data_IF_913648341828
#
_entry.id   IF_913648341828
#
_cell.length_a   1.000
_cell.length_b   1.000
_cell.length_c   1.000
_cell.angle_alpha   90.00
_cell.angle_beta   90.00
_cell.angle_gamma   90.00
#
_symmetry.space_group_name_H-M   'P 1'
#
loop_
_entity.id
_entity.type
_entity.pdbx_description
1 polymer ?
2 polymer ?
3 polymer ?
4 polymer ?
5 non-polymer ?
6 non-polymer ?
7 non-polymer ?
8 non-polymer ?
9 non-polymer ?
10 non-polymer ?
11 non-polymer ?
12 water ?
#
loop_
_entity_poly.entity_id
_entity_poly.type
_entity_poly.pdbx_seq_one_letter_code
_entity_poly.pdbx_strand_id
2 'polydeoxyribonucleotide' '(DC)(DG)(DG)(DC)(DA)(DT)(DA)(DC)(DG)' ?
3 'polydeoxyribonucleotide' '(DC)(DG)(DT)(DA)(8GM)' ?
4 'polydeoxyribonucleotide' '(DG)(DC)(DC)(DG)' ?
#
# COMPACT_ATOMS: atom_id res chain seq x y z
N UNK A 12 11.26 -5.72 22.38
CA UNK A 12 10.65 -5.42 21.06
C UNK A 12 9.66 -6.52 20.69
N UNK A 13 8.37 -6.19 20.58
CA UNK A 13 7.35 -7.23 20.33
C UNK A 13 7.47 -7.79 18.92
N UNK A 14 6.85 -8.95 18.72
CA UNK A 14 7.05 -9.70 17.50
C UNK A 14 6.15 -9.25 16.35
N UNK A 15 5.01 -8.64 16.64
CA UNK A 15 4.11 -8.15 15.60
C UNK A 15 4.29 -6.64 15.37
N UNK A 16 4.25 -6.22 14.08
CA UNK A 16 4.46 -4.81 13.79
C UNK A 16 3.37 -3.92 14.36
N UNK A 17 2.15 -4.47 14.57
CA UNK A 17 1.04 -3.69 15.11
C UNK A 17 1.19 -3.39 16.60
N UNK A 18 2.20 -3.96 17.25
CA UNK A 18 2.43 -3.78 18.67
C UNK A 18 3.47 -2.71 18.98
N UNK A 19 3.97 -2.02 17.97
CA UNK A 19 5.03 -1.04 18.21
C UNK A 19 4.85 0.14 17.25
N UNK A 20 5.15 1.36 17.70
CA UNK A 20 5.13 2.49 16.77
C UNK A 20 6.22 2.35 15.72
N UNK A 21 5.86 2.64 14.49
CA UNK A 21 6.83 2.72 13.40
C UNK A 21 6.69 4.05 12.69
N UNK A 22 7.63 4.96 12.86
CA UNK A 22 7.53 6.28 12.25
C UNK A 22 7.94 6.23 10.79
N UNK A 23 7.61 7.31 10.08
CA UNK A 23 7.85 7.35 8.64
C UNK A 23 9.33 7.41 8.35
N UNK A 24 10.04 8.20 9.15
CA UNK A 24 11.48 8.29 9.04
C UNK A 24 12.14 7.77 10.30
N UNK A 25 13.35 7.26 10.14
CA UNK A 25 13.90 6.50 11.26
C UNK A 25 15.42 6.51 11.16
N UNK A 26 16.05 5.57 11.88
CA UNK A 26 17.49 5.65 12.16
C UNK A 26 18.26 4.50 11.53
N UNK A 27 17.63 3.73 10.66
CA UNK A 27 18.25 2.55 10.04
C UNK A 27 17.83 2.43 8.59
N UNK A 28 17.80 3.56 7.89
CA UNK A 28 17.23 3.59 6.55
C UNK A 28 17.97 2.67 5.60
N UNK A 29 19.29 2.72 5.60
CA UNK A 29 20.07 1.92 4.67
C UNK A 29 19.89 0.42 4.89
N UNK A 30 19.92 0.00 6.15
CA UNK A 30 19.72 -1.40 6.47
C UNK A 30 18.33 -1.88 6.06
N UNK A 31 17.29 -1.09 6.35
CA UNK A 31 15.94 -1.52 6.00
C UNK A 31 15.76 -1.58 4.49
N UNK A 32 16.37 -0.66 3.75
CA UNK A 32 16.20 -0.68 2.30
C UNK A 32 16.84 -1.93 1.70
N UNK A 33 17.97 -2.37 2.23
CA UNK A 33 18.62 -3.58 1.74
C UNK A 33 17.74 -4.79 1.95
N UNK A 34 17.19 -4.94 3.15
CA UNK A 34 16.32 -6.07 3.44
C UNK A 34 15.08 -6.03 2.56
N UNK A 35 14.58 -4.84 2.26
CA UNK A 35 13.39 -4.75 1.43
C UNK A 35 13.68 -5.09 -0.01
N UNK A 36 14.92 -4.94 -0.48
CA UNK A 36 15.28 -5.47 -1.80
C UNK A 36 15.18 -6.98 -1.81
N UNK A 37 15.66 -7.65 -0.78
CA UNK A 37 15.57 -9.11 -0.76
C UNK A 37 14.12 -9.55 -0.61
N UNK A 38 13.31 -8.79 0.13
CA UNK A 38 11.88 -9.11 0.23
C UNK A 38 11.22 -9.02 -1.13
N UNK A 39 11.49 -7.93 -1.84
CA UNK A 39 10.89 -7.74 -3.17
C UNK A 39 11.29 -8.86 -4.11
N UNK A 40 12.58 -9.24 -4.09
CA UNK A 40 13.06 -10.30 -4.97
C UNK A 40 12.45 -11.64 -4.62
N UNK A 41 12.28 -11.91 -3.32
CA UNK A 41 11.56 -13.14 -2.93
C UNK A 41 10.14 -13.15 -3.51
N UNK A 42 9.46 -12.01 -3.45
CA UNK A 42 8.14 -11.92 -4.06
C UNK A 42 8.17 -12.23 -5.55
N UNK A 43 9.16 -11.71 -6.25
CA UNK A 43 9.27 -11.98 -7.68
C UNK A 43 9.46 -13.45 -7.99
N UNK A 44 9.97 -14.22 -7.04
CA UNK A 44 10.15 -15.65 -7.22
C UNK A 44 8.99 -16.44 -6.61
N UNK A 45 7.97 -15.78 -6.12
CA UNK A 45 6.84 -16.49 -5.56
C UNK A 45 7.03 -17.04 -4.16
N UNK A 46 8.04 -16.59 -3.44
CA UNK A 46 8.29 -17.05 -2.07
C UNK A 46 7.72 -16.02 -1.11
N UNK A 47 6.42 -16.15 -0.84
CA UNK A 47 5.73 -15.21 0.02
C UNK A 47 6.22 -15.30 1.46
N UNK A 48 6.65 -16.48 1.89
CA UNK A 48 7.15 -16.61 3.25
C UNK A 48 8.43 -15.84 3.47
N UNK A 49 9.39 -16.00 2.55
CA UNK A 49 10.65 -15.28 2.67
C UNK A 49 10.43 -13.78 2.50
N UNK A 50 9.50 -13.38 1.62
CA UNK A 50 9.14 -11.97 1.50
C UNK A 50 8.67 -11.42 2.84
N UNK A 51 7.78 -12.15 3.51
CA UNK A 51 7.26 -11.66 4.77
C UNK A 51 8.37 -11.52 5.81
N UNK A 52 9.25 -12.52 5.91
CA UNK A 52 10.30 -12.43 6.91
C UNK A 52 11.21 -11.24 6.66
N UNK A 53 11.62 -11.03 5.40
CA UNK A 53 12.51 -9.90 5.10
C UNK A 53 11.77 -8.57 5.33
N UNK A 54 10.48 -8.50 5.00
CA UNK A 54 9.70 -7.29 5.28
C UNK A 54 9.62 -7.03 6.78
N UNK A 55 9.33 -8.10 7.56
CA UNK A 55 9.24 -7.94 9.01
C UNK A 55 10.58 -7.52 9.61
N UNK A 56 11.68 -8.11 9.14
CA UNK A 56 12.99 -7.73 9.67
C UNK A 56 13.29 -6.26 9.36
N UNK A 57 13.01 -5.84 8.15
CA UNK A 57 13.20 -4.43 7.82
C UNK A 57 12.39 -3.55 8.76
N UNK A 58 11.14 -3.94 9.02
CA UNK A 58 10.26 -3.12 9.84
C UNK A 58 10.72 -3.04 11.28
N UNK A 59 11.30 -4.11 11.80
CA UNK A 59 11.89 -4.06 13.14
C UNK A 59 12.95 -2.97 13.22
N UNK A 60 13.77 -2.87 12.20
CA UNK A 60 14.81 -1.84 12.21
C UNK A 60 14.20 -0.44 12.15
N UNK A 61 13.11 -0.29 11.41
CA UNK A 61 12.43 1.00 11.34
C UNK A 61 11.92 1.43 12.71
N UNK A 62 11.64 0.47 13.60
CA UNK A 62 11.04 0.79 14.89
C UNK A 62 12.06 1.02 15.99
N UNK A 63 13.34 0.81 15.71
CA UNK A 63 14.37 0.99 16.71
C UNK A 63 14.60 2.47 16.99
N UNK A 64 15.04 2.80 18.21
CA UNK A 64 15.17 4.21 18.59
C UNK A 64 16.49 4.84 18.18
N UNK A 65 17.43 4.08 17.61
CA UNK A 65 18.74 4.61 17.23
C UNK A 65 19.38 3.68 16.22
N UNK A 66 20.49 4.08 15.62
CA UNK A 66 21.10 3.24 14.57
C UNK A 66 21.73 1.97 15.12
N UNK A 67 21.55 0.87 14.38
CA UNK A 67 22.36 -0.33 14.60
C UNK A 67 23.78 -0.07 14.11
N UNK A 68 24.76 -0.24 15.02
CA UNK A 68 26.17 -0.03 14.76
C UNK A 68 26.98 -1.31 14.78
N UNK A 69 26.50 -2.35 15.44
CA UNK A 69 27.27 -3.58 15.69
C UNK A 69 26.30 -4.75 15.68
N UNK A 70 26.80 -5.90 15.23
CA UNK A 70 25.94 -7.08 15.11
C UNK A 70 25.32 -7.45 16.45
N UNK A 71 26.04 -7.21 17.54
CA UNK A 71 25.57 -7.39 18.90
C UNK A 71 24.16 -6.88 19.10
N UNK A 72 23.83 -5.75 18.46
CA UNK A 72 22.55 -5.11 18.69
C UNK A 72 21.38 -5.87 18.08
N UNK A 73 21.63 -6.87 17.23
CA UNK A 73 20.54 -7.66 16.67
C UNK A 73 20.10 -8.78 17.60
N UNK A 74 20.94 -9.15 18.58
CA UNK A 74 20.57 -10.20 19.52
C UNK A 74 19.25 -9.87 20.18
N UNK A 75 18.35 -10.85 20.19
CA UNK A 75 17.04 -10.66 20.77
C UNK A 75 16.01 -10.03 19.87
N UNK A 76 16.39 -9.46 18.73
CA UNK A 76 15.37 -8.81 17.89
C UNK A 76 14.56 -9.87 17.14
N UNK A 77 13.23 -9.76 17.13
CA UNK A 77 12.44 -10.73 16.36
C UNK A 77 12.69 -10.61 14.86
N UNK A 78 12.61 -11.76 14.18
CA UNK A 78 12.74 -11.90 12.73
C UNK A 78 14.15 -11.74 12.21
N UNK A 79 15.16 -11.72 13.08
CA UNK A 79 16.55 -11.72 12.67
C UNK A 79 17.18 -13.07 12.99
N UNK A 80 17.35 -13.88 11.94
CA UNK A 80 18.06 -15.13 12.03
C UNK A 80 19.35 -15.07 11.26
N UNK A 81 19.84 -16.23 10.83
CA UNK A 81 21.15 -16.26 10.20
C UNK A 81 21.18 -15.41 8.95
N UNK A 82 20.12 -15.46 8.14
CA UNK A 82 20.18 -14.80 6.84
C UNK A 82 20.12 -13.27 6.99
N UNK A 83 19.09 -12.76 7.65
CA UNK A 83 18.96 -11.31 7.77
C UNK A 83 20.09 -10.72 8.60
N UNK A 84 20.63 -11.49 9.57
CA UNK A 84 21.75 -10.99 10.35
C UNK A 84 23.01 -10.89 9.51
N UNK A 85 23.25 -11.87 8.63
CA UNK A 85 24.41 -11.80 7.76
C UNK A 85 24.32 -10.61 6.81
N UNK A 86 23.12 -10.30 6.31
CA UNK A 86 22.95 -9.13 5.45
C UNK A 86 23.37 -7.88 6.21
N UNK A 87 22.86 -7.70 7.43
CA UNK A 87 23.22 -6.53 8.22
C UNK A 87 24.73 -6.52 8.52
N UNK A 88 25.30 -7.68 8.88
CA UNK A 88 26.70 -7.71 9.26
C UNK A 88 27.58 -7.26 8.10
N UNK A 89 27.23 -7.67 6.87
CA UNK A 89 28.02 -7.26 5.72
C UNK A 89 27.88 -5.76 5.48
N UNK A 90 26.67 -5.22 5.61
CA UNK A 90 26.50 -3.77 5.43
C UNK A 90 27.28 -3.00 6.48
N UNK A 91 27.35 -3.52 7.71
CA UNK A 91 28.05 -2.81 8.78
C UNK A 91 29.56 -2.87 8.56
N UNK A 92 30.06 -3.97 7.99
CA UNK A 92 31.48 -4.19 7.86
C UNK A 92 32.07 -3.66 6.56
N UNK A 93 31.32 -3.70 5.46
CA UNK A 93 31.81 -3.27 4.16
C UNK A 93 30.96 -2.21 3.49
N UNK A 94 29.83 -1.83 4.06
CA UNK A 94 28.93 -0.89 3.45
C UNK A 94 28.12 -1.43 2.30
N UNK A 95 28.24 -2.72 2.01
CA UNK A 95 27.61 -3.35 0.86
C UNK A 95 27.35 -4.81 1.23
N UNK A 96 26.23 -5.35 0.75
CA UNK A 96 25.92 -6.77 0.90
C UNK A 96 25.96 -7.41 -0.48
N UNK A 97 26.90 -8.35 -0.69
CA UNK A 97 27.09 -8.90 -2.02
C UNK A 97 25.79 -9.46 -2.57
N UNK A 98 25.01 -10.15 -1.74
CA UNK A 98 23.74 -10.72 -2.20
C UNK A 98 22.79 -9.64 -2.69
N UNK A 99 22.69 -8.54 -1.94
CA UNK A 99 21.79 -7.47 -2.31
C UNK A 99 22.22 -6.86 -3.63
N UNK A 100 23.51 -6.60 -3.77
CA UNK A 100 24.01 -6.02 -5.02
C UNK A 100 23.81 -6.98 -6.20
N UNK A 101 24.02 -8.27 -5.97
CA UNK A 101 23.76 -9.23 -7.04
C UNK A 101 22.31 -9.17 -7.49
N UNK A 102 21.38 -9.04 -6.55
CA UNK A 102 19.96 -8.91 -6.91
C UNK A 102 19.73 -7.63 -7.71
N UNK A 103 20.27 -6.51 -7.19
CA UNK A 103 20.04 -5.21 -7.80
C UNK A 103 20.39 -5.18 -9.28
N UNK A 104 21.51 -5.77 -9.66
CA UNK A 104 21.96 -5.69 -11.04
C UNK A 104 21.50 -6.88 -11.88
N UNK A 105 20.71 -7.80 -11.32
CA UNK A 105 20.31 -8.95 -12.11
C UNK A 105 19.23 -8.54 -13.13
N UNK A 106 19.30 -9.16 -14.30
CA UNK A 106 18.32 -8.88 -15.34
C UNK A 106 16.92 -9.30 -14.88
N UNK A 107 16.83 -10.40 -14.15
CA UNK A 107 15.53 -10.86 -13.65
C UNK A 107 14.88 -9.83 -12.73
N UNK A 108 15.62 -9.35 -11.74
CA UNK A 108 15.06 -8.39 -10.80
C UNK A 108 14.68 -7.10 -11.51
N UNK A 109 15.59 -6.56 -12.31
CA UNK A 109 15.28 -5.30 -12.99
C UNK A 109 14.06 -5.42 -13.88
N UNK A 110 13.90 -6.54 -14.58
CA UNK A 110 12.77 -6.65 -15.49
C UNK A 110 11.47 -6.92 -14.74
N UNK A 111 11.48 -7.80 -13.73
CA UNK A 111 10.28 -8.01 -12.94
C UNK A 111 9.85 -6.72 -12.25
N UNK A 112 10.80 -5.92 -11.78
CA UNK A 112 10.43 -4.65 -11.16
C UNK A 112 9.80 -3.74 -12.19
N UNK A 113 10.41 -3.62 -13.38
CA UNK A 113 9.84 -2.73 -14.40
C UNK A 113 8.44 -3.20 -14.79
N UNK A 114 8.28 -4.50 -15.03
CA UNK A 114 6.98 -4.99 -15.48
C UNK A 114 5.91 -4.91 -14.37
N UNK A 115 6.26 -5.29 -13.13
CA UNK A 115 5.22 -5.34 -12.11
C UNK A 115 4.77 -3.95 -11.66
N UNK A 116 5.58 -2.92 -11.89
CA UNK A 116 5.17 -1.57 -11.56
C UNK A 116 4.16 -1.01 -12.54
N UNK A 117 3.94 -1.70 -13.68
CA UNK A 117 2.89 -1.30 -14.60
C UNK A 117 1.54 -1.61 -13.97
N UNK A 118 0.63 -0.62 -13.98
CA UNK A 118 -0.74 -0.83 -13.55
C UNK A 118 -1.41 -1.86 -14.46
N UNK A 119 -1.88 -2.96 -13.87
CA UNK A 119 -2.50 -4.02 -14.63
C UNK A 119 -1.62 -5.24 -14.79
N UNK A 120 -0.38 -5.19 -14.32
CA UNK A 120 0.57 -6.27 -14.45
C UNK A 120 0.99 -6.69 -13.05
N UNK A 121 0.79 -7.97 -12.71
CA UNK A 121 1.28 -8.50 -11.46
C UNK A 121 2.46 -9.45 -11.69
N UNK A 122 2.90 -10.06 -10.57
CA UNK A 122 4.05 -10.95 -10.64
C UNK A 122 3.81 -12.05 -11.66
N UNK A 123 2.64 -12.65 -11.66
CA UNK A 123 2.39 -13.78 -12.56
C UNK A 123 2.47 -13.34 -14.02
N UNK A 124 1.92 -12.17 -14.35
CA UNK A 124 2.01 -11.74 -15.75
C UNK A 124 3.45 -11.38 -16.10
N UNK A 125 4.13 -10.65 -15.23
CA UNK A 125 5.50 -10.23 -15.47
C UNK A 125 6.41 -11.45 -15.67
N UNK A 126 6.20 -12.49 -14.87
CA UNK A 126 7.03 -13.68 -14.97
C UNK A 126 6.83 -14.38 -16.31
N UNK A 127 5.57 -14.47 -16.76
CA UNK A 127 5.30 -15.11 -18.04
C UNK A 127 5.96 -14.33 -19.18
N UNK A 128 5.80 -13.00 -19.16
CA UNK A 128 6.48 -12.17 -20.16
C UNK A 128 7.99 -12.35 -20.10
N UNK A 129 8.56 -12.39 -18.90
CA UNK A 129 9.99 -12.59 -18.76
C UNK A 129 10.43 -13.89 -19.40
N UNK A 130 9.68 -14.97 -19.15
CA UNK A 130 10.01 -16.26 -19.73
C UNK A 130 9.85 -16.26 -21.24
N UNK A 131 9.00 -15.39 -21.79
CA UNK A 131 8.84 -15.30 -23.23
C UNK A 131 9.96 -14.51 -23.89
N UNK A 132 10.88 -13.95 -23.13
CA UNK A 132 11.97 -13.17 -23.68
C UNK A 132 11.74 -11.68 -23.65
N UNK A 133 10.62 -11.21 -23.11
CA UNK A 133 10.35 -9.78 -23.09
C UNK A 133 11.13 -9.12 -21.98
N UNK A 134 11.60 -7.90 -22.24
CA UNK A 134 12.47 -7.21 -21.27
C UNK A 134 12.19 -5.72 -21.12
N UNK A 135 11.57 -5.05 -22.09
CA UNK A 135 11.41 -3.59 -22.04
C UNK A 135 9.96 -3.23 -22.28
N UNK A 136 9.62 -1.98 -21.95
CA UNK A 136 8.25 -1.52 -22.21
C UNK A 136 7.96 -1.47 -23.71
N UNK A 137 8.95 -1.06 -24.51
CA UNK A 137 8.73 -1.04 -25.95
C UNK A 137 8.50 -2.44 -26.49
N UNK A 138 9.07 -3.46 -25.83
CA UNK A 138 8.75 -4.84 -26.20
C UNK A 138 7.26 -5.12 -26.01
N UNK A 139 6.67 -4.57 -24.95
CA UNK A 139 5.26 -4.80 -24.71
C UNK A 139 4.40 -3.98 -25.66
N UNK A 140 4.84 -2.76 -25.98
CA UNK A 140 4.09 -1.92 -26.90
C UNK A 140 4.04 -2.52 -28.31
N UNK A 141 5.04 -3.33 -28.66
CA UNK A 141 5.12 -3.89 -30.01
C UNK A 141 4.14 -5.02 -30.27
N UNK A 142 3.45 -5.51 -29.24
CA UNK A 142 2.44 -6.56 -29.40
C UNK A 142 1.22 -6.23 -28.56
N UNK A 143 0.50 -5.16 -28.91
CA UNK A 143 -0.62 -4.73 -28.07
C UNK A 143 -1.71 -5.75 -27.91
N UNK A 144 -1.92 -6.65 -28.84
CA UNK A 144 -2.99 -7.62 -28.66
C UNK A 144 -2.70 -8.54 -27.46
N UNK A 145 -1.41 -8.61 -27.05
CA UNK A 145 -1.10 -9.31 -25.81
C UNK A 145 -1.40 -8.49 -24.52
N UNK A 146 -2.38 -7.60 -24.59
CA UNK A 146 -2.56 -6.70 -23.46
C UNK A 146 -4.02 -6.45 -23.17
N UNK A 147 -4.36 -6.38 -21.88
CA UNK A 147 -5.69 -5.99 -21.47
C UNK A 147 -5.86 -4.49 -21.60
N UNK A 148 -7.12 -4.05 -21.59
CA UNK A 148 -7.39 -2.60 -21.58
C UNK A 148 -6.69 -1.95 -20.39
N UNK A 149 -6.72 -2.62 -19.24
CA UNK A 149 -6.09 -2.07 -18.06
C UNK A 149 -4.59 -1.94 -18.26
N UNK A 150 -3.98 -2.92 -18.91
CA UNK A 150 -2.55 -2.88 -19.15
C UNK A 150 -2.20 -1.85 -20.20
N UNK A 151 -3.06 -1.70 -21.21
CA UNK A 151 -2.81 -0.66 -22.21
C UNK A 151 -2.80 0.71 -21.55
N UNK A 152 -3.74 0.94 -20.62
CA UNK A 152 -3.78 2.21 -19.90
C UNK A 152 -2.55 2.37 -19.03
N UNK A 153 -2.16 1.31 -18.34
CA UNK A 153 -0.97 1.37 -17.50
C UNK A 153 0.27 1.70 -18.30
N UNK A 154 0.36 1.19 -19.53
CA UNK A 154 1.58 1.44 -20.30
C UNK A 154 1.54 2.81 -20.98
N UNK A 155 0.37 3.24 -21.49
CA UNK A 155 0.35 4.57 -22.07
C UNK A 155 0.68 5.64 -21.03
N UNK A 156 0.18 5.46 -19.82
CA UNK A 156 0.39 6.45 -18.76
C UNK A 156 1.58 6.14 -17.87
N UNK A 157 2.44 5.20 -18.28
CA UNK A 157 3.44 4.69 -17.35
C UNK A 157 4.40 5.80 -16.90
N UNK A 158 4.79 6.69 -17.81
CA UNK A 158 5.76 7.72 -17.45
C UNK A 158 5.18 8.64 -16.37
N UNK A 159 3.98 9.15 -16.60
CA UNK A 159 3.33 9.99 -15.58
C UNK A 159 3.15 9.23 -14.26
N UNK A 160 2.75 7.96 -14.33
CA UNK A 160 2.45 7.22 -13.13
C UNK A 160 3.71 6.90 -12.34
N UNK A 161 4.87 7.07 -12.95
CA UNK A 161 6.15 6.85 -12.30
C UNK A 161 6.65 8.09 -11.58
N UNK A 162 6.01 9.24 -11.78
CA UNK A 162 6.43 10.47 -11.13
C UNK A 162 5.63 10.66 -9.84
N UNK A 163 6.30 11.04 -8.76
CA UNK A 163 5.60 11.07 -7.47
C UNK A 163 4.49 12.08 -7.44
N UNK A 164 3.38 11.68 -6.83
CA UNK A 164 2.33 12.61 -6.46
C UNK A 164 2.78 13.40 -5.25
N UNK A 165 2.59 14.71 -5.29
CA UNK A 165 2.96 15.58 -4.19
C UNK A 165 1.75 15.92 -3.32
N UNK A 166 2.00 16.28 -2.07
CA UNK A 166 0.90 16.67 -1.19
C UNK A 166 0.12 17.84 -1.78
N UNK A 167 0.79 18.70 -2.57
CA UNK A 167 0.07 19.80 -3.21
C UNK A 167 -0.92 19.28 -4.26
N UNK A 168 -0.55 18.22 -4.97
CA UNK A 168 -1.49 17.60 -5.90
C UNK A 168 -2.71 17.07 -5.18
N UNK A 169 -2.51 16.54 -3.97
CA UNK A 169 -3.57 15.81 -3.27
C UNK A 169 -4.73 16.73 -2.92
N UNK A 170 -4.45 17.94 -2.44
CA UNK A 170 -5.54 18.80 -2.01
C UNK A 170 -6.37 19.26 -3.18
N UNK A 171 -5.74 19.48 -4.33
CA UNK A 171 -6.50 19.79 -5.55
C UNK A 171 -7.40 18.64 -5.96
N UNK A 172 -6.85 17.41 -5.93
CA UNK A 172 -7.68 16.24 -6.24
C UNK A 172 -8.83 16.09 -5.23
N UNK A 173 -8.59 16.32 -3.94
CA UNK A 173 -9.67 16.11 -2.99
C UNK A 173 -10.82 17.08 -3.23
N UNK A 174 -10.49 18.34 -3.54
CA UNK A 174 -11.59 19.27 -3.81
C UNK A 174 -12.43 18.79 -5.00
N UNK A 175 -11.77 18.25 -6.02
CA UNK A 175 -12.50 17.80 -7.19
C UNK A 175 -13.40 16.62 -6.85
N UNK A 176 -12.89 15.65 -6.10
CA UNK A 176 -13.68 14.48 -5.72
C UNK A 176 -14.85 14.89 -4.81
N UNK A 177 -14.61 15.80 -3.89
CA UNK A 177 -15.69 16.30 -3.03
C UNK A 177 -16.82 16.94 -3.82
N UNK A 178 -16.48 17.68 -4.88
CA UNK A 178 -17.50 18.31 -5.70
C UNK A 178 -18.37 17.25 -6.35
N UNK A 179 -17.75 16.20 -6.91
CA UNK A 179 -18.54 15.17 -7.56
C UNK A 179 -19.35 14.38 -6.53
N UNK A 180 -18.74 14.10 -5.39
CA UNK A 180 -19.42 13.36 -4.31
C UNK A 180 -20.62 14.14 -3.79
N UNK A 181 -20.48 15.46 -3.62
CA UNK A 181 -21.59 16.27 -3.15
C UNK A 181 -22.77 16.33 -4.10
N UNK A 182 -22.50 16.28 -5.41
CA UNK A 182 -23.62 16.21 -6.35
C UNK A 182 -24.21 14.82 -6.39
N UNK A 183 -23.39 13.79 -6.22
CA UNK A 183 -23.92 12.44 -6.25
C UNK A 183 -24.77 12.17 -5.02
N UNK A 184 -24.40 12.72 -3.89
CA UNK A 184 -25.13 12.46 -2.65
C UNK A 184 -24.84 13.55 -1.63
N UNK A 185 -25.69 14.55 -1.52
CA UNK A 185 -25.51 15.58 -0.49
C UNK A 185 -25.33 14.96 0.88
N UNK A 186 -24.34 15.46 1.63
CA UNK A 186 -24.01 14.96 2.93
C UNK A 186 -22.90 13.93 2.95
N UNK A 187 -22.53 13.37 1.81
CA UNK A 187 -21.49 12.38 1.78
C UNK A 187 -20.14 13.06 2.01
N UNK A 188 -19.22 12.33 2.64
CA UNK A 188 -17.93 12.85 3.05
C UNK A 188 -16.82 12.10 2.32
N UNK A 189 -15.68 12.79 2.18
CA UNK A 189 -14.49 12.24 1.53
C UNK A 189 -13.35 12.36 2.53
N UNK A 190 -12.68 11.23 2.82
CA UNK A 190 -11.55 11.19 3.74
C UNK A 190 -10.31 10.72 2.99
N UNK A 191 -9.21 11.48 3.12
CA UNK A 191 -7.94 11.04 2.57
C UNK A 191 -7.39 9.89 3.40
N UNK A 192 -7.01 8.80 2.72
CA UNK A 192 -6.42 7.66 3.41
C UNK A 192 -5.04 7.34 2.84
N UNK A 193 -4.66 6.07 2.84
CA UNK A 193 -3.38 5.67 2.33
C UNK A 193 -2.18 6.37 2.95
N UNK A 194 -1.09 6.36 2.18
CA UNK A 194 0.18 6.84 2.71
C UNK A 194 0.17 8.31 3.09
N UNK A 195 -0.60 9.14 2.37
CA UNK A 195 -0.67 10.53 2.76
C UNK A 195 -1.29 10.72 4.14
N UNK A 196 -2.25 9.88 4.52
CA UNK A 196 -2.77 9.97 5.88
C UNK A 196 -1.71 9.58 6.93
N UNK A 197 -0.75 8.72 6.58
CA UNK A 197 0.34 8.35 7.47
C UNK A 197 1.47 9.37 7.49
N UNK A 198 1.31 10.50 6.78
CA UNK A 198 2.28 11.59 6.82
C UNK A 198 3.24 11.65 5.65
N UNK A 199 3.14 10.74 4.70
CA UNK A 199 4.03 10.80 3.54
C UNK A 199 3.84 12.12 2.82
N UNK A 200 4.94 12.64 2.31
CA UNK A 200 4.89 13.87 1.54
C UNK A 200 4.75 13.61 0.06
N UNK A 201 4.98 12.38 -0.38
CA UNK A 201 4.83 11.95 -1.76
C UNK A 201 4.13 10.60 -1.78
N UNK A 202 3.64 10.20 -2.96
CA UNK A 202 2.99 8.91 -3.08
C UNK A 202 2.91 8.49 -4.53
N UNK A 203 2.64 7.20 -4.73
CA UNK A 203 2.42 6.65 -6.07
C UNK A 203 0.99 6.86 -6.52
N UNK A 204 0.07 7.11 -5.58
CA UNK A 204 -1.34 7.28 -5.90
C UNK A 204 -1.96 8.10 -4.76
N UNK A 205 -3.22 8.42 -4.92
CA UNK A 205 -4.01 9.03 -3.86
C UNK A 205 -5.20 8.11 -3.58
N UNK A 206 -5.51 7.96 -2.28
CA UNK A 206 -6.57 7.07 -1.82
C UNK A 206 -7.64 7.87 -1.08
N UNK A 207 -8.91 7.66 -1.43
CA UNK A 207 -10.00 8.36 -0.76
C UNK A 207 -11.06 7.37 -0.32
N UNK A 208 -11.61 7.59 0.89
CA UNK A 208 -12.69 6.80 1.45
C UNK A 208 -13.92 7.69 1.60
N UNK A 209 -15.05 7.20 1.09
CA UNK A 209 -16.27 7.98 0.96
C UNK A 209 -17.35 7.28 1.79
N UNK A 210 -18.10 8.05 2.59
CA UNK A 210 -19.21 7.48 3.35
C UNK A 210 -20.31 8.53 3.47
N UNK A 211 -21.37 8.17 4.17
CA UNK A 211 -22.47 9.07 4.45
C UNK A 211 -22.94 8.76 5.87
N UNK A 212 -23.30 9.79 6.67
CA UNK A 212 -23.62 9.53 8.07
C UNK A 212 -24.91 8.77 8.29
N UNK A 213 -25.79 8.66 7.29
CA UNK A 213 -27.03 7.89 7.41
C UNK A 213 -26.80 6.52 6.78
N UNK A 214 -26.75 5.49 7.62
CA UNK A 214 -26.48 4.13 7.16
C UNK A 214 -27.40 3.75 6.02
N UNK A 215 -26.80 3.25 4.94
CA UNK A 215 -27.54 2.81 3.78
C UNK A 215 -27.62 3.85 2.68
N UNK A 216 -27.49 5.13 3.01
CA UNK A 216 -27.59 6.15 1.95
C UNK A 216 -26.42 6.04 0.98
N UNK A 217 -25.33 5.40 1.38
CA UNK A 217 -24.17 5.29 0.48
C UNK A 217 -24.35 4.23 -0.58
N UNK A 218 -25.39 3.41 -0.51
CA UNK A 218 -25.59 2.38 -1.52
C UNK A 218 -25.75 3.03 -2.89
N UNK A 219 -25.09 2.45 -3.89
CA UNK A 219 -25.14 2.95 -5.25
C UNK A 219 -24.36 4.21 -5.53
N UNK A 220 -23.56 4.67 -4.57
CA UNK A 220 -22.95 5.97 -4.69
C UNK A 220 -21.78 5.99 -5.71
N UNK A 221 -20.95 4.96 -5.73
CA UNK A 221 -19.73 5.05 -6.51
C UNK A 221 -20.02 5.19 -8.00
N UNK A 222 -20.96 4.47 -8.60
CA UNK A 222 -21.26 4.75 -10.01
C UNK A 222 -21.68 6.19 -10.25
N UNK A 223 -22.43 6.77 -9.31
CA UNK A 223 -22.88 8.14 -9.49
C UNK A 223 -21.71 9.10 -9.42
N UNK A 224 -20.75 8.83 -8.54
CA UNK A 224 -19.54 9.65 -8.45
C UNK A 224 -18.71 9.51 -9.72
N UNK A 225 -18.53 8.28 -10.18
CA UNK A 225 -17.69 8.09 -11.37
C UNK A 225 -18.30 8.79 -12.58
N UNK A 226 -19.62 8.64 -12.77
CA UNK A 226 -20.27 9.29 -13.92
C UNK A 226 -20.02 10.78 -13.91
N UNK A 227 -20.07 11.39 -12.73
CA UNK A 227 -19.89 12.84 -12.65
C UNK A 227 -18.44 13.24 -12.90
N UNK A 228 -17.51 12.44 -12.41
CA UNK A 228 -16.10 12.72 -12.71
C UNK A 228 -15.84 12.55 -14.20
N UNK A 229 -16.42 11.51 -14.81
CA UNK A 229 -16.26 11.29 -16.24
C UNK A 229 -16.86 12.43 -17.04
N UNK A 230 -18.00 12.97 -16.60
CA UNK A 230 -18.63 14.06 -17.33
C UNK A 230 -17.80 15.34 -17.25
N UNK A 231 -16.98 15.48 -16.21
CA UNK A 231 -16.09 16.63 -16.08
C UNK A 231 -14.78 16.45 -16.85
N UNK A 232 -14.60 15.32 -17.54
CA UNK A 232 -13.41 15.10 -18.33
C UNK A 232 -12.18 14.76 -17.52
N UNK A 233 -12.36 14.30 -16.29
CA UNK A 233 -11.25 14.05 -15.38
C UNK A 233 -10.74 12.61 -15.37
N UNK A 234 -11.44 11.69 -16.00
CA UNK A 234 -11.16 10.27 -15.88
C UNK A 234 -10.47 9.85 -17.16
N UNK A 235 -9.19 9.52 -17.05
CA UNK A 235 -8.47 8.97 -18.19
C UNK A 235 -8.70 7.48 -18.31
N UNK A 236 -8.97 6.80 -17.20
CA UNK A 236 -9.21 5.36 -17.19
C UNK A 236 -10.03 5.00 -15.97
N UNK A 237 -11.07 4.19 -16.17
CA UNK A 237 -11.75 3.48 -15.10
C UNK A 237 -12.25 2.17 -15.69
N UNK A 238 -12.61 1.23 -14.85
CA UNK A 238 -13.20 0.00 -15.36
C UNK A 238 -14.70 -0.05 -15.05
N UNK A 259 -20.67 -1.40 -7.48
CA UNK A 259 -19.28 -1.67 -7.02
C UNK A 259 -18.96 -0.71 -5.88
N UNK A 260 -17.90 -1.03 -5.11
CA UNK A 260 -17.52 -0.20 -3.99
C UNK A 260 -16.07 0.27 -4.01
N UNK A 261 -15.24 -0.25 -4.91
CA UNK A 261 -13.85 0.20 -5.09
C UNK A 261 -13.64 0.55 -6.56
N UNK A 262 -12.98 1.67 -6.82
CA UNK A 262 -12.67 2.10 -8.18
C UNK A 262 -11.19 2.45 -8.25
N UNK A 263 -10.47 1.83 -9.19
CA UNK A 263 -9.04 2.09 -9.39
C UNK A 263 -8.91 2.87 -10.69
N UNK A 264 -8.73 4.17 -10.62
CA UNK A 264 -8.82 4.97 -11.82
C UNK A 264 -7.57 5.82 -11.99
N UNK A 265 -7.42 6.32 -13.21
CA UNK A 265 -6.35 7.24 -13.58
C UNK A 265 -7.05 8.57 -13.84
N UNK A 266 -6.66 9.58 -13.07
CA UNK A 266 -7.22 10.92 -13.16
C UNK A 266 -6.34 11.78 -14.07
N UNK A 267 -6.98 12.77 -14.69
CA UNK A 267 -6.27 13.86 -15.33
C UNK A 267 -6.13 15.01 -14.33
N UNK A 268 -4.90 15.25 -13.87
CA UNK A 268 -4.64 16.31 -12.91
C UNK A 268 -4.01 17.52 -13.57
N UNK A 269 -4.59 18.71 -13.40
CA UNK A 269 -3.95 19.92 -13.93
C UNK A 269 -2.52 20.13 -13.46
N UNK A 270 -1.74 20.76 -14.34
CA UNK A 270 -0.35 21.14 -14.13
C UNK A 270 -0.14 22.46 -14.82
N UNK A 271 0.91 23.22 -14.46
CA UNK A 271 1.16 24.50 -15.14
C UNK A 271 1.17 24.37 -16.66
N UNK A 272 0.14 24.89 -17.31
CA UNK A 272 0.07 24.86 -18.75
C UNK A 272 -0.15 23.49 -19.37
N UNK A 273 -0.52 22.49 -18.56
CA UNK A 273 -0.78 21.15 -19.08
C UNK A 273 -1.39 20.31 -17.96
N UNK A 274 -1.07 19.02 -17.91
CA UNK A 274 -1.67 18.13 -16.93
C UNK A 274 -0.85 16.86 -16.88
N UNK A 275 -1.14 16.02 -15.87
CA UNK A 275 -0.51 14.71 -15.80
C UNK A 275 -1.49 13.67 -15.27
N UNK A 276 -1.26 12.43 -15.67
CA UNK A 276 -2.05 11.32 -15.17
C UNK A 276 -1.64 10.98 -13.73
N UNK A 277 -2.63 10.68 -12.90
CA UNK A 277 -2.41 10.30 -11.51
C UNK A 277 -3.34 9.15 -11.17
N UNK A 278 -2.81 8.14 -10.49
CA UNK A 278 -3.63 7.05 -9.99
C UNK A 278 -4.42 7.51 -8.76
N UNK A 279 -5.72 7.26 -8.78
CA UNK A 279 -6.61 7.57 -7.66
C UNK A 279 -7.48 6.35 -7.36
N UNK A 280 -7.56 6.00 -6.08
CA UNK A 280 -8.44 4.92 -5.64
C UNK A 280 -9.59 5.53 -4.86
N UNK A 281 -10.80 5.13 -5.19
CA UNK A 281 -12.01 5.55 -4.48
C UNK A 281 -12.65 4.32 -3.87
N UNK A 282 -13.03 4.42 -2.59
CA UNK A 282 -13.68 3.31 -1.92
C UNK A 282 -14.84 3.87 -1.11
N UNK A 283 -15.99 3.23 -1.20
CA UNK A 283 -17.18 3.61 -0.46
C UNK A 283 -17.42 2.59 0.64
N UNK A 284 -17.78 3.06 1.83
CA UNK A 284 -18.16 2.18 2.92
C UNK A 284 -19.35 2.74 3.67
N UNK A 285 -20.26 1.89 4.15
CA UNK A 285 -21.29 2.38 5.07
C UNK A 285 -20.65 2.87 6.37
N UNK A 286 -21.32 3.83 7.02
CA UNK A 286 -20.73 4.43 8.21
C UNK A 286 -20.46 3.38 9.29
N UNK A 287 -21.24 2.28 9.31
CA UNK A 287 -20.98 1.22 10.28
C UNK A 287 -19.62 0.55 10.05
N UNK A 288 -19.17 0.51 8.82
CA UNK A 288 -17.93 -0.14 8.47
C UNK A 288 -16.79 0.85 8.36
N UNK A 289 -17.07 2.16 8.42
CA UNK A 289 -16.08 3.16 8.08
C UNK A 289 -14.81 3.06 8.92
N UNK A 290 -14.88 2.79 10.22
CA UNK A 290 -13.60 2.68 10.96
C UNK A 290 -12.73 1.54 10.51
N UNK A 291 -13.35 0.40 10.14
CA UNK A 291 -12.58 -0.73 9.62
C UNK A 291 -11.97 -0.43 8.26
N UNK A 292 -12.71 0.29 7.41
CA UNK A 292 -12.19 0.62 6.09
C UNK A 292 -11.10 1.66 6.21
N UNK A 293 -11.30 2.65 7.08
CA UNK A 293 -10.28 3.65 7.34
C UNK A 293 -9.00 2.97 7.79
N UNK A 294 -9.12 2.07 8.76
CA UNK A 294 -7.95 1.36 9.28
C UNK A 294 -7.26 0.60 8.15
N UNK A 295 -8.02 -0.17 7.39
CA UNK A 295 -7.40 -0.97 6.34
C UNK A 295 -6.76 -0.15 5.23
N UNK A 296 -7.47 0.87 4.75
CA UNK A 296 -6.96 1.68 3.66
C UNK A 296 -5.86 2.65 4.09
N UNK A 297 -5.66 2.87 5.39
CA UNK A 297 -4.58 3.75 5.83
C UNK A 297 -3.24 3.02 5.88
N UNK A 298 -3.26 1.70 6.06
CA UNK A 298 -2.00 0.95 5.92
C UNK A 298 -1.13 1.15 7.16
N UNK A 299 0.18 0.91 6.97
CA UNK A 299 0.77 0.37 5.79
C UNK A 299 0.30 -1.06 5.48
N UNK A 300 0.67 -1.55 4.30
CA UNK A 300 0.31 -2.90 3.93
C UNK A 300 0.81 -3.89 4.98
N UNK A 301 2.09 -3.78 5.35
CA UNK A 301 2.60 -4.73 6.34
C UNK A 301 1.91 -4.56 7.69
N UNK A 302 1.63 -3.32 8.07
CA UNK A 302 0.92 -3.10 9.33
C UNK A 302 -0.42 -3.83 9.33
N UNK A 303 -1.17 -3.76 8.22
CA UNK A 303 -2.49 -4.38 8.17
C UNK A 303 -2.40 -5.91 8.16
N UNK A 304 -1.45 -6.48 7.43
CA UNK A 304 -1.26 -7.93 7.45
C UNK A 304 -0.91 -8.39 8.85
N UNK A 305 -0.03 -7.65 9.53
CA UNK A 305 0.37 -7.99 10.89
C UNK A 305 -0.79 -7.84 11.85
N UNK A 306 -1.59 -6.79 11.68
CA UNK A 306 -2.76 -6.58 12.53
C UNK A 306 -3.77 -7.71 12.37
N UNK A 307 -4.01 -8.13 11.13
CA UNK A 307 -4.94 -9.24 10.90
C UNK A 307 -4.38 -10.55 11.42
N UNK A 308 -3.07 -10.76 11.25
CA UNK A 308 -2.43 -11.95 11.79
C UNK A 308 -2.54 -11.99 13.32
N UNK A 309 -2.27 -10.85 13.96
CA UNK A 309 -2.37 -10.74 15.41
C UNK A 309 -3.78 -11.04 15.87
N UNK A 310 -4.75 -10.41 15.20
CA UNK A 310 -6.15 -10.59 15.55
C UNK A 310 -6.52 -12.08 15.57
N UNK A 311 -6.20 -12.78 14.49
CA UNK A 311 -6.61 -14.18 14.37
C UNK A 311 -5.82 -15.08 15.30
N UNK A 312 -4.50 -14.94 15.31
CA UNK A 312 -3.65 -15.91 16.00
C UNK A 312 -3.58 -15.65 17.51
N UNK A 313 -3.58 -14.39 17.94
CA UNK A 313 -3.46 -14.06 19.35
C UNK A 313 -4.82 -13.83 20.02
N UNK A 314 -5.81 -13.32 19.29
CA UNK A 314 -7.10 -13.01 19.89
C UNK A 314 -8.24 -13.86 19.36
N UNK A 315 -8.01 -14.72 18.36
CA UNK A 315 -9.08 -15.53 17.84
C UNK A 315 -10.20 -14.79 17.16
N UNK A 316 -9.93 -13.58 16.66
CA UNK A 316 -10.88 -12.74 15.97
C UNK A 316 -10.45 -12.51 14.53
N UNK A 317 -11.41 -12.39 13.62
CA UNK A 317 -11.14 -12.27 12.20
C UNK A 317 -11.39 -10.84 11.74
N UNK A 318 -10.34 -10.18 11.27
CA UNK A 318 -10.36 -8.77 10.90
C UNK A 318 -10.25 -8.58 9.39
N UNK A 319 -11.07 -7.70 8.84
CA UNK A 319 -10.88 -7.23 7.48
C UNK A 319 -11.32 -5.78 7.42
N UNK A 320 -11.43 -5.25 6.19
CA UNK A 320 -11.77 -3.83 6.06
C UNK A 320 -13.23 -3.56 6.16
N UNK A 321 -14.03 -4.60 6.46
CA UNK A 321 -15.46 -4.49 6.69
C UNK A 321 -15.82 -4.61 8.17
N UNK A 322 -15.00 -5.28 8.97
CA UNK A 322 -15.42 -5.56 10.33
C UNK A 322 -14.48 -6.51 11.02
N UNK A 323 -14.88 -6.86 12.25
CA UNK A 323 -14.12 -7.70 13.16
C UNK A 323 -15.09 -8.73 13.76
N UNK A 324 -14.83 -10.00 13.47
CA UNK A 324 -15.78 -11.08 13.72
C UNK A 324 -15.25 -11.99 14.82
N UNK A 325 -16.12 -12.30 15.76
CA UNK A 325 -15.86 -13.31 16.79
C UNK A 325 -16.48 -14.61 16.29
N UNK A 326 -15.69 -15.59 15.88
CA UNK A 326 -16.27 -16.79 15.27
C UNK A 326 -16.81 -17.76 16.29
N UNK A 327 -16.57 -17.54 17.57
CA UNK A 327 -17.12 -18.39 18.62
C UNK A 327 -18.53 -17.95 18.98
N UNK A 328 -18.75 -16.65 19.15
CA UNK A 328 -20.08 -16.11 19.36
C UNK A 328 -20.81 -15.78 18.07
N UNK A 329 -20.10 -15.80 16.94
CA UNK A 329 -20.68 -15.50 15.63
C UNK A 329 -21.30 -14.11 15.63
N UNK A 330 -20.53 -13.13 16.13
CA UNK A 330 -20.98 -11.75 16.18
C UNK A 330 -19.88 -10.82 15.69
N UNK A 331 -20.30 -9.66 15.20
CA UNK A 331 -19.40 -8.60 14.71
C UNK A 331 -19.28 -7.52 15.76
N UNK A 332 -18.06 -7.08 16.02
CA UNK A 332 -17.84 -5.95 16.90
C UNK A 332 -18.31 -4.68 16.22
N UNK A 333 -19.01 -3.84 16.97
CA UNK A 333 -19.39 -2.53 16.47
C UNK A 333 -18.27 -1.57 16.85
N UNK A 334 -17.83 -0.78 15.90
CA UNK A 334 -16.80 0.20 16.19
C UNK A 334 -17.24 1.56 15.68
N UNK A 335 -16.99 2.58 16.50
CA UNK A 335 -17.27 3.95 16.11
C UNK A 335 -16.02 4.72 15.74
N UNK A 336 -14.84 4.12 15.95
CA UNK A 336 -13.55 4.78 15.72
C UNK A 336 -12.46 3.73 15.57
N UNK A 337 -11.34 4.14 14.98
CA UNK A 337 -10.15 3.30 15.01
C UNK A 337 -9.73 2.99 16.43
N UNK A 338 -9.87 3.97 17.34
CA UNK A 338 -9.53 3.72 18.73
C UNK A 338 -10.32 2.52 19.27
N UNK A 339 -11.62 2.43 18.93
CA UNK A 339 -12.41 1.27 19.36
C UNK A 339 -11.76 -0.04 18.92
N UNK A 340 -11.31 -0.09 17.66
CA UNK A 340 -10.78 -1.34 17.12
C UNK A 340 -9.51 -1.75 17.84
N UNK A 341 -8.59 -0.81 18.05
CA UNK A 341 -7.38 -1.14 18.82
C UNK A 341 -7.75 -1.62 20.22
N UNK A 342 -8.74 -0.99 20.87
CA UNK A 342 -9.15 -1.46 22.20
C UNK A 342 -9.73 -2.88 22.15
N UNK A 343 -10.56 -3.16 21.15
CA UNK A 343 -11.13 -4.49 21.01
C UNK A 343 -10.02 -5.54 20.98
N UNK A 344 -8.93 -5.24 20.27
CA UNK A 344 -7.83 -6.15 20.05
C UNK A 344 -6.80 -6.14 21.16
N UNK A 345 -6.98 -5.34 22.20
CA UNK A 345 -6.00 -5.32 23.29
C UNK A 345 -4.67 -4.69 22.94
N UNK A 346 -4.67 -3.77 21.98
CA UNK A 346 -3.46 -3.12 21.50
C UNK A 346 -3.49 -1.65 21.89
N UNK A 347 -2.34 -1.12 22.25
CA UNK A 347 -2.24 0.33 22.45
C UNK A 347 -2.49 1.05 21.14
N UNK A 348 -3.20 2.17 21.21
CA UNK A 348 -3.55 2.89 19.99
C UNK A 348 -2.30 3.47 19.34
N UNK A 349 -2.23 3.35 18.01
CA UNK A 349 -1.20 3.97 17.19
C UNK A 349 -1.85 4.92 16.20
N UNK A 350 -1.48 6.20 16.20
CA UNK A 350 -1.98 7.10 15.17
C UNK A 350 -1.45 6.69 13.81
N UNK A 351 -2.05 7.18 12.73
CA UNK A 351 -1.59 6.76 11.38
C UNK A 351 -0.12 6.97 11.13
N UNK A 352 0.45 8.06 11.65
CA UNK A 352 1.85 8.33 11.40
C UNK A 352 2.79 7.37 12.13
N UNK A 353 2.28 6.50 12.99
CA UNK A 353 3.08 5.45 13.61
C UNK A 353 2.72 4.06 13.11
N UNK A 354 2.06 3.97 11.96
CA UNK A 354 1.71 2.70 11.33
C UNK A 354 2.54 2.44 10.08
N UNK A 355 3.71 3.08 9.99
CA UNK A 355 4.57 2.97 8.80
C UNK A 355 5.47 1.74 8.89
N UNK A 356 4.88 0.59 9.17
CA UNK A 356 5.61 -0.62 9.28
C UNK A 356 6.15 -1.04 7.93
X LIG E 1 -4.09 3.16 -3.74
X LIG F 1 -1.80 4.95 -1.79
X LIG G 1 19.73 -18.36 3.83
X LIG H 1 -18.58 -4.52 0.82
X LIG I 1 1.37 -3.81 -11.43
X LIG J 1 0.14 2.68 1.62
X LIG J 1 -0.06 3.29 0.26
X LIG J 1 -1.29 4.15 0.18
X LIG J 1 0.14 2.32 -0.89
X LIG J 1 1.17 4.30 0.02
X LIG J 1 1.58 4.68 -1.50
X LIG J 1 2.33 5.98 -1.35
X LIG J 1 2.43 3.52 -1.96
X LIG J 1 0.26 4.79 -2.22
X LIG K 1 8.54 -5.31 2.34
X LIG L 1 7.72 10.45 1.68
X LIG L 1 6.63 10.46 0.70
X LIG L 1 7.56 11.51 2.67
X LIG L 1 7.86 9.15 2.27
X LIG M 1 -16.83 -13.32 7.94
X LIG M 1 -15.66 -12.89 8.58
X LIG M 1 -17.82 -13.85 8.98
X LIG N 1 19.57 0.16 18.05
X LIG N 1 18.65 0.91 18.81
X LIG N 1 20.82 -0.16 18.87
X LIG N 1 20.42 -0.82 20.04
X LIG O 1 1.66 4.47 -1.74
X LIG O 1 2.58 3.64 -2.60
X LIG O 1 2.05 5.89 -1.30
X LIG O 1 0.26 4.44 -2.38
X LIG O 1 1.44 3.69 -0.33
X LIG O 1 0.00 3.41 0.36
X LIG O 1 -0.89 4.60 0.14
X LIG O 1 0.18 2.90 1.77
X LIG O 1 -0.48 2.11 -0.49
X LIG O 1 -1.68 1.92 -1.55
X LIG O 1 -2.20 3.38 -1.89
X LIG O 1 -1.18 0.97 -2.58
X LIG O 1 -2.77 1.13 -0.67
X LIG O 1 -3.48 1.70 0.45
X LIG O 1 -3.64 0.61 1.51
X LIG O 1 -4.27 -0.55 0.99
X LIG O 1 -2.33 -0.01 2.01
X LIG O 1 -1.66 0.87 2.87
X LIG O 1 -2.81 -1.31 2.64
X LIG O 1 -2.99 -1.20 4.02
X LIG O 1 -4.17 -1.55 1.80
X LIG O 1 -3.72 -2.84 1.28
X LIG O 1 -4.06 -4.03 1.85
X LIG O 1 -3.50 -5.03 1.20
X LIG O 1 -2.72 -4.45 0.19
X LIG O 1 -1.88 -5.03 -0.79
X LIG O 1 -1.66 -6.24 -0.98
X LIG O 1 -1.29 -4.07 -1.62
X LIG O 1 -1.48 -2.71 -1.48
X LIG O 1 -0.85 -1.91 -2.35
X LIG O 1 -2.25 -2.16 -0.54
X LIG O 1 -2.83 -3.09 0.23
X LIG O 1 -4.81 -4.13 2.80
X LIG P 1 7.91 -26.18 6.44
X LIG Q 1 -7.56 -2.36 1.99
X LIG Q 1 -7.67 -2.95 3.27
X LIG Q 1 -8.71 -2.81 1.11
X LIG Q 1 -8.61 -4.18 0.92
#
# INVERSE_FOLDING_TARGET
GSAAAPLSPAWMPAYACQRPTPLTHHNTGLSEALEILAEAAGFEGSEGRLLTFCRAASVLKALPSPVTTLSQLQGLPHFGEHSSRVVQELLEHGVCEEVERVRRSERYQTMKLFTQIFGVGVKTADRWYREGLRTLDDLREQPQKLTQQQKAGLQHHQDLSTPVLRSDVDALQQVVEEAVGQALPGATVTLTGGFRRGKLQGHDVDFLITHPKEGQEAGLLPRVMCRLQDQGLILYHQHQHSCCESPTRLAQQSHMDAFERSFCIFRLPQPGSWKAVRVDLVVAPVSQFPFALLGWTGSKLFQRELRRFSRKEKGLWLNSHGLFDPEQKTFFQAASEEDIFRHLGLEYLPPEQRNA
MN MN
MN MN
MN MN
MN MN
NA NA
PPV O11 P1 O21 O31 OPP P2 O12 O22 O32
DTT S1
EPE S O1S O2S O3S
EDO C1 O1 C2
EDO C1 O1 C2 O2
8GT PG O1G O2G O3G O3B PB O1B O2B O3A PA O1A O2A O5' C5' C4' O4' C3' O3' C2' O2' C1' N9 C8 N7 C5 C6 O6 N1 C2 N2 N3 C4 O8
MN MN
EDO C1 O1 C2 O2
#
